data_IF_873701629038
#
_entry.id   IF_873701629038
#
_cell.length_a   1.000
_cell.length_b   1.000
_cell.length_c   1.000
_cell.angle_alpha   90.00
_cell.angle_beta   90.00
_cell.angle_gamma   90.00
#
_symmetry.space_group_name_H-M   'P 1'
#
loop_
_entity.id
_entity.type
_entity.pdbx_description
1 polymer ?
#
# COMPACT_ATOMS: atom_id res chain seq x y z
N UNK A 1 -0.20 3.06 27.50
CA UNK A 1 -1.05 1.69 27.43
C UNK A 1 -0.51 0.74 26.79
N UNK A 2 0.12 -0.06 27.20
CA UNK A 2 0.63 -1.80 26.86
C UNK A 2 -0.62 -2.32 26.03
N UNK A 3 -0.26 -2.23 24.60
CA UNK A 3 -1.35 -3.46 23.80
C UNK A 3 -0.89 -4.92 24.16
N UNK A 4 -0.83 -5.64 25.35
CA UNK A 4 -1.01 -6.55 24.80
C UNK A 4 -1.32 -7.69 23.97
N UNK A 5 -0.45 -8.07 22.48
CA UNK A 5 -1.00 -8.75 21.37
C UNK A 5 -1.63 -10.23 21.97
N UNK A 6 -2.50 -10.14 21.94
CA UNK A 6 -3.20 -11.52 22.31
C UNK A 6 -3.65 -12.63 20.68
N UNK A 7 -3.25 -11.49 20.07
CA UNK A 7 -3.76 -12.04 18.57
C UNK A 7 -2.24 -12.16 18.07
N UNK A 8 -2.61 -13.42 16.70
CA UNK A 8 -1.28 -13.75 15.26
C UNK A 8 -0.80 -12.30 15.11
N UNK A 9 0.23 -12.49 14.60
CA UNK A 9 0.95 -11.10 13.66
C UNK A 9 2.20 -11.72 12.98
N UNK A 10 2.85 -10.58 11.85
CA UNK A 10 3.71 -11.09 11.51
C UNK A 10 4.77 -10.02 11.75
N UNK A 11 5.93 -10.14 12.24
CA UNK A 11 6.81 -9.29 12.26
C UNK A 11 8.39 -8.95 11.85
N UNK A 12 8.28 -8.38 10.45
CA UNK A 12 9.43 -8.11 10.29
C UNK A 12 10.22 -6.89 10.49
N UNK A 13 11.82 -7.46 10.85
CA UNK A 13 12.67 -7.19 11.61
C UNK A 13 12.90 -5.74 10.73
N UNK A 14 13.50 -4.61 10.64
CA UNK A 14 15.00 -3.67 10.25
C UNK A 14 15.99 -4.41 10.59
N UNK A 15 16.59 -5.03 9.75
CA UNK A 15 18.01 -5.31 9.83
C UNK A 15 19.36 -4.32 9.66
N UNK A 16 19.92 -4.18 10.30
CA UNK A 16 21.21 -3.29 10.19
C UNK A 16 21.24 -3.11 9.17
N UNK A 17 21.09 -3.49 8.17
CA UNK A 17 21.85 -2.88 6.49
C UNK A 17 20.41 -1.46 6.61
N UNK A 18 19.41 -1.92 6.50
CA UNK A 18 18.29 -1.05 6.28
C UNK A 18 18.20 -0.21 7.50
N UNK A 19 19.00 -0.03 8.95
CA UNK A 19 18.81 0.94 9.72
C UNK A 19 20.05 2.07 8.54
N UNK A 20 20.91 1.54 8.30
CA UNK A 20 21.73 2.55 7.78
C UNK A 20 21.56 3.14 6.41
N UNK A 21 20.40 2.22 5.98
CA UNK A 21 20.19 2.15 3.76
C UNK A 21 18.99 2.23 4.09
N UNK A 22 18.17 2.69 4.48
CA UNK A 22 16.53 3.29 4.30
C UNK A 22 16.31 4.34 3.32
N UNK A 23 17.81 4.67 2.78
CA UNK A 23 17.44 5.49 1.79
C UNK A 23 18.10 5.71 0.79
N UNK A 24 18.17 3.87 0.29
CA UNK A 24 18.40 3.42 -0.79
C UNK A 24 17.04 3.18 -1.76
N UNK A 25 17.11 3.21 -2.77
CA UNK A 25 15.89 3.22 -3.75
C UNK A 25 15.54 2.20 -3.97
N UNK A 26 14.86 1.21 -3.91
CA UNK A 26 14.24 0.21 -3.94
C UNK A 26 14.24 -1.29 -3.07
N UNK A 27 15.21 -1.17 -1.62
CA UNK A 27 15.24 -1.92 -0.64
C UNK A 27 13.89 -2.06 0.03
N UNK A 28 13.12 -3.00 0.27
CA UNK A 28 11.95 -3.82 0.86
C UNK A 28 12.12 -2.98 2.71
N UNK A 29 11.10 -2.36 3.16
CA UNK A 29 11.37 -1.90 4.07
C UNK A 29 9.92 -1.74 5.14
N UNK A 30 10.19 -2.42 6.29
CA UNK A 30 9.33 -2.35 7.43
C UNK A 30 8.42 -0.90 7.68
N UNK A 31 9.19 0.02 7.37
CA UNK A 31 8.08 1.45 7.52
C UNK A 31 6.91 1.95 6.32
N UNK A 32 7.76 0.51 5.19
CA UNK A 32 6.58 1.08 3.69
C UNK A 32 5.30 0.17 4.11
N UNK A 33 5.46 -0.98 5.08
CA UNK A 33 4.17 -1.92 5.31
C UNK A 33 3.57 -0.92 6.29
N UNK A 34 4.15 -0.63 7.71
CA UNK A 34 3.49 0.49 8.35
C UNK A 34 2.46 2.15 7.55
N UNK A 35 3.75 2.20 6.22
CA UNK A 35 3.03 3.73 5.84
C UNK A 35 1.80 3.07 4.43
N UNK A 36 2.25 1.89 4.25
CA UNK A 36 0.78 1.20 3.17
C UNK A 36 -0.42 1.06 4.53
N UNK A 37 -0.27 0.59 5.48
CA UNK A 37 -1.77 0.87 6.36
C UNK A 37 -1.91 2.33 6.94
N UNK A 38 -1.46 3.01 7.14
CA UNK A 38 -1.66 4.38 7.38
C UNK A 38 -2.23 5.09 6.25
N UNK A 39 -1.79 4.71 4.84
CA UNK A 39 -2.59 5.33 3.69
C UNK A 39 -3.57 4.83 3.27
N UNK A 40 -3.95 3.31 3.10
CA UNK A 40 -4.98 2.43 3.22
C UNK A 40 -5.92 3.52 4.14
N UNK A 41 -5.83 3.72 5.54
CA UNK A 41 -6.89 3.79 6.31
C UNK A 41 -7.12 5.31 5.82
N UNK A 42 -5.90 6.26 5.85
CA UNK A 42 -5.98 8.09 5.26
C UNK A 42 -6.95 8.35 4.07
N UNK A 43 -6.76 7.39 3.30
CA UNK A 43 -7.37 7.41 2.10
C UNK A 43 -8.54 6.68 1.84
N UNK A 44 -9.31 5.83 2.88
CA UNK A 44 -10.47 4.91 3.05
C UNK A 44 -10.52 3.91 2.04
N UNK A 45 -9.48 2.85 1.65
CA UNK A 45 -9.18 2.00 1.17
C UNK A 45 -9.63 0.95 2.00
N UNK A 46 -9.16 0.81 3.03
CA UNK A 46 -9.56 -0.53 4.14
C UNK A 46 -8.88 -1.82 3.85
N UNK A 47 -8.08 -1.90 3.10
CA UNK A 47 -7.15 -3.27 2.52
C UNK A 47 -5.42 -3.52 2.46
N UNK A 48 -5.28 -2.73 3.59
CA UNK A 48 -4.14 -3.29 4.34
C UNK A 48 -4.47 -3.60 5.73
N UNK A 49 -4.51 -4.89 6.08
CA UNK A 49 -3.93 -5.35 7.39
C UNK A 49 -3.41 -4.34 8.44
N UNK A 50 -3.98 -4.07 9.94
CA UNK A 50 -3.40 -3.01 10.60
C UNK A 50 -1.68 -3.37 10.95
N UNK A 51 -0.89 -2.57 10.82
CA UNK A 51 0.70 -2.55 10.36
C UNK A 51 1.08 -1.34 11.10
N UNK A 52 1.79 -1.69 12.25
CA UNK A 52 2.52 -0.73 12.97
C UNK A 52 4.07 -0.49 13.18
N UNK A 53 5.05 -0.07 13.17
CA UNK A 53 6.04 0.26 13.89
C UNK A 53 5.96 -0.35 15.51
N UNK A 54 7.33 -1.49 15.88
CA UNK A 54 6.95 -1.62 16.99
C UNK A 54 8.54 -2.14 17.47
N UNK A 55 9.02 -1.74 18.94
CA UNK A 55 10.38 -2.58 19.38
C UNK A 55 10.01 -3.99 20.15
N UNK A 56 10.65 -5.10 19.45
CA UNK A 56 9.76 -6.35 20.14
C UNK A 56 11.52 -7.27 20.51
N UNK A 57 11.67 -7.72 21.99
CA UNK A 57 12.55 -8.86 22.20
C UNK A 57 12.06 -9.85 21.77
N UNK A 58 12.81 -10.85 20.86
CA UNK A 58 12.69 -12.01 19.65
C UNK A 58 13.49 -13.07 21.02
N UNK A 59 12.54 -14.14 21.48
CA UNK A 59 13.00 -15.26 21.57
C UNK A 59 14.27 -15.27 21.60
N UNK A 60 15.13 -15.99 22.05
CA UNK A 60 16.30 -16.42 22.04
C UNK A 60 17.20 -14.76 21.72
N UNK A 61 17.03 -13.67 22.05
CA UNK A 61 17.71 -12.35 21.41
C UNK A 61 17.66 -11.59 23.08
N UNK A 62 19.22 -10.99 23.01
CA UNK A 62 19.49 -10.39 23.97
C UNK A 62 19.03 -8.78 23.71
N UNK A 63 18.80 -8.58 22.80
CA UNK A 63 18.07 -6.83 22.64
C UNK A 63 17.18 -6.61 21.81
N UNK A 64 16.49 -5.91 22.20
CA UNK A 64 14.96 -5.58 21.20
C UNK A 64 15.40 -4.82 19.76
N UNK A 65 14.83 -5.34 19.00
CA UNK A 65 14.70 -5.40 17.32
C UNK A 65 13.67 -4.11 17.06
N UNK A 66 13.96 -3.18 16.07
CA UNK A 66 12.51 -2.92 15.42
C UNK A 66 12.49 -3.29 14.47
N UNK A 67 11.12 -3.22 14.16
CA UNK A 67 10.09 -3.75 13.06
C UNK A 67 9.03 -3.52 12.79
N UNK A 68 8.47 -3.63 11.84
CA UNK A 68 6.65 -3.86 11.59
C UNK A 68 6.12 -5.05 12.13
N UNK A 69 4.52 -4.93 12.45
CA UNK A 69 4.00 -5.98 13.42
C UNK A 69 2.88 -5.47 12.36
N UNK A 70 2.38 -6.38 11.81
CA UNK A 70 1.32 -7.07 10.86
C UNK A 70 0.16 -7.64 11.32
N UNK A 71 -1.17 -7.76 11.79
CA UNK A 71 -2.13 -8.45 12.08
C UNK A 71 -2.23 -9.38 10.97
N UNK A 72 -2.00 -10.85 11.55
CA UNK A 72 -2.53 -11.95 10.85
C UNK A 72 -4.39 -11.70 10.56
N UNK A 73 -4.36 -12.18 9.24
CA UNK A 73 -5.21 -11.99 8.44
C UNK A 73 -5.67 -13.80 7.94
N UNK A 74 -6.71 -14.33 8.42
CA UNK A 74 -7.23 -15.88 8.46
C UNK A 74 -7.83 -15.84 6.79
N UNK A 75 -6.80 -16.69 6.08
CA UNK A 75 -7.04 -16.70 4.66
C UNK A 75 -6.30 -17.59 4.07
N UNK A 76 -6.10 -17.75 2.60
CA UNK A 76 -5.29 -18.08 1.78
C UNK A 76 -5.09 -17.05 0.64
N UNK A 77 -3.77 -16.97 -0.07
CA UNK A 77 -3.43 -15.89 -1.27
C UNK A 77 -3.66 -17.02 -2.88
N UNK A 78 -3.87 -16.44 -3.49
CA UNK A 78 -3.81 -16.79 -4.86
C UNK A 78 -3.38 -17.78 -5.28
N UNK A 79 -1.98 -17.80 -5.33
CA UNK A 79 -0.79 -18.51 -5.29
C UNK A 79 -1.02 -19.77 -4.84
N UNK A 80 -1.90 -19.72 -3.44
CA UNK A 80 -2.12 -21.18 -2.66
C UNK A 80 -3.68 -22.05 -2.85
N UNK A 81 -4.33 -21.14 -3.64
CA UNK A 81 -5.74 -21.34 -4.20
C UNK A 81 -5.28 -22.03 -5.23
N UNK A 82 -4.59 -21.82 -6.29
CA UNK A 82 -4.51 -21.87 -7.95
C UNK A 82 -4.12 -23.21 -7.74
N UNK A 83 -3.17 -23.72 -6.99
CA UNK A 83 -2.87 -25.29 -6.80
C UNK A 83 -4.05 -26.15 -6.70
N UNK A 84 -5.16 -25.85 -6.47
CA UNK A 84 -6.50 -26.26 -6.52
C UNK A 84 -7.23 -26.63 -7.26
N UNK A 85 -7.38 -25.08 -8.36
CA UNK A 85 -7.85 -24.73 -9.40
C UNK A 85 -7.66 -24.18 -10.79
N UNK A 86 -6.44 -24.01 -11.07
CA UNK A 86 -6.46 -23.89 -12.04
C UNK A 86 -6.76 -22.07 -12.75
N UNK A 87 -7.53 -21.56 -11.50
CA UNK A 87 -8.07 -20.20 -11.50
C UNK A 87 -7.29 -18.99 -11.28
N UNK A 88 -6.61 -17.99 -12.18
CA UNK A 88 -6.03 -17.40 -11.89
C UNK A 88 -6.78 -16.12 -10.84
N UNK A 89 -7.13 -15.70 -9.67
CA UNK A 89 -7.86 -14.63 -9.35
C UNK A 89 -6.94 -12.93 -9.36
N UNK A 90 -7.90 -12.35 -9.75
CA UNK A 90 -7.42 -10.95 -10.11
C UNK A 90 -7.06 -10.31 -8.47
N UNK A 91 -6.41 -9.34 -8.58
CA UNK A 91 -6.26 -8.49 -7.64
C UNK A 91 -7.25 -7.24 -7.75
N UNK A 92 -8.46 -7.19 -6.64
CA UNK A 92 -9.34 -5.77 -6.69
C UNK A 92 -9.58 -4.90 -7.39
N UNK A 93 -10.51 -4.09 -7.71
CA UNK A 93 -9.73 -2.32 -8.73
C UNK A 93 -9.52 -1.77 -7.48
N UNK A 94 -9.72 -1.69 -6.09
CA UNK A 94 -10.20 -1.04 -5.09
C UNK A 94 -8.06 -1.14 -4.64
N UNK A 95 -7.64 -2.71 -4.56
CA UNK A 95 -6.21 -2.78 -4.09
C UNK A 95 -5.98 -2.28 -5.76
N UNK A 96 -5.98 -2.56 -7.12
CA UNK A 96 -4.93 -2.13 -8.17
C UNK A 96 -4.86 -0.39 -8.16
N UNK A 97 -6.00 0.59 -7.69
CA UNK A 97 -5.84 1.78 -7.22
C UNK A 97 -4.96 2.27 -6.22
N UNK A 98 -5.10 1.42 -5.02
CA UNK A 98 -3.96 1.55 -3.63
C UNK A 98 -2.51 1.45 -4.29
N UNK A 99 -2.07 0.37 -5.02
CA UNK A 99 -1.21 0.20 -5.46
C UNK A 99 -0.58 1.21 -6.15
N UNK A 100 -1.34 2.01 -7.68
CA UNK A 100 -1.11 3.00 -8.20
C UNK A 100 -0.78 3.88 -6.91
N UNK A 101 -1.49 4.49 -5.66
CA UNK A 101 -1.48 5.92 -5.31
C UNK A 101 0.04 5.18 -4.28
N UNK A 102 0.51 4.50 -3.66
CA UNK A 102 2.07 3.77 -3.05
C UNK A 102 2.89 3.88 -4.14
N UNK A 103 2.26 3.54 -5.17
CA UNK A 103 3.44 3.11 -6.47
C UNK A 103 3.82 1.71 -5.79
N UNK A 104 3.44 0.43 -5.64
CA UNK A 104 4.01 -0.91 -5.97
C UNK A 104 3.31 -1.40 -7.49
N UNK A 105 4.51 -1.71 -7.54
CA UNK A 105 4.63 -2.81 -9.04
C UNK A 105 5.08 -3.92 -8.91
N UNK A 106 5.03 -4.27 -7.52
CA UNK A 106 5.26 -5.99 -7.45
C UNK A 106 4.15 -6.52 -6.82
N UNK A 107 2.77 -6.12 -7.01
CA UNK A 107 1.75 -6.89 -6.70
C UNK A 107 1.60 -8.13 -7.50
N UNK A 108 1.75 -9.49 -7.19
CA UNK A 108 1.31 -10.52 -7.46
C UNK A 108 0.40 -11.65 -6.23
N UNK A 109 0.25 -12.26 -7.14
CA UNK A 109 -0.69 -13.39 -6.54
C UNK A 109 0.15 -14.10 -5.15
N UNK A 110 1.11 -14.19 -4.15
CA UNK A 110 1.84 -14.31 -2.85
C UNK A 110 1.22 -12.84 -1.92
N UNK A 111 1.03 -11.97 -2.97
CA UNK A 111 1.28 -10.43 -1.86
C UNK A 111 -0.25 -9.93 -1.71
N UNK A 112 -1.20 -10.75 -1.72
CA UNK A 112 -2.59 -10.43 -0.96
C UNK A 112 -3.23 -12.36 -0.80
N UNK A 113 -4.18 -11.86 0.29
CA UNK A 113 -4.33 -13.05 1.12
C UNK A 113 -6.51 -12.66 1.11
N UNK A 114 -6.96 -13.38 0.26
CA UNK A 114 -8.44 -13.45 0.43
C UNK A 114 -8.65 -14.79 1.68
N UNK A 115 -9.97 -13.86 2.30
CA UNK A 115 -10.55 -14.32 3.18
C UNK A 115 -11.99 -15.01 3.07
N UNK A 116 -12.24 -15.69 4.11
CA UNK A 116 -13.72 -16.82 3.57
C UNK A 116 -14.91 -15.80 3.17
N UNK A 117 -14.80 -14.79 3.45
CA UNK A 117 -16.09 -13.67 2.89
C UNK A 117 -15.92 -13.06 1.36
N UNK A 118 -14.70 -13.63 0.89
CA UNK A 118 -13.94 -13.14 -0.40
C UNK A 118 -12.99 -11.39 -0.51
N UNK A 119 -13.26 -11.40 1.01
CA UNK A 119 -12.38 -9.60 1.04
C UNK A 119 -10.78 -10.13 0.52
N UNK A 120 -9.97 -9.11 0.12
CA UNK A 120 -8.85 -9.44 -0.77
C UNK A 120 -8.06 -8.22 0.60
N UNK A 121 -7.29 -8.46 1.03
CA UNK A 121 -5.80 -8.16 2.17
C UNK A 121 -4.60 -8.03 1.47
N UNK A 122 -4.34 -6.58 1.16
CA UNK A 122 -2.93 -6.66 0.54
C UNK A 122 -1.93 -6.31 1.72
N UNK A 123 -1.41 -7.44 1.33
CA UNK A 123 0.15 -7.60 2.17
C UNK A 123 1.19 -7.69 1.31
N UNK A 124 2.59 -7.54 2.26
CA UNK A 124 4.19 -7.42 1.66
C UNK A 124 4.19 -6.03 0.91
N UNK A 125 3.49 -4.98 1.58
CA UNK A 125 3.93 -3.91 0.40
C UNK A 125 5.15 -3.39 0.81
N UNK A 126 6.30 -4.03 1.37
CA UNK A 126 7.50 -2.93 1.70
C UNK A 126 8.48 -2.87 0.46
N UNK A 127 8.12 -2.97 -1.14
CA UNK A 127 8.56 -2.91 -2.08
C UNK A 127 7.91 -1.30 -2.75
N UNK A 128 6.62 -1.07 -1.60
CA UNK A 128 6.08 0.31 -2.00
C UNK A 128 6.73 1.91 -2.33
N UNK A 129 6.38 2.86 -2.57
CA UNK A 129 6.69 4.62 -2.02
C UNK A 129 8.27 4.31 -2.58
N UNK A 130 8.55 4.05 -3.87
CA UNK A 130 9.54 4.14 -4.64
C UNK A 130 9.59 5.14 -5.64
N UNK A 131 11.11 5.96 -5.23
CA UNK A 131 11.21 7.41 -5.79
C UNK A 131 11.56 7.73 -7.48
N UNK A 132 11.86 6.34 -7.84
CA UNK A 132 12.33 6.58 -8.82
C UNK A 132 11.60 7.26 -10.50
N UNK A 133 12.14 7.73 -11.17
CA UNK A 133 11.49 8.75 -12.49
C UNK A 133 10.36 7.60 -13.20
N UNK A 134 10.87 6.26 -13.46
CA UNK A 134 10.51 5.16 -14.02
C UNK A 134 8.75 4.89 -13.29
N UNK A 135 8.52 5.16 -12.30
CA UNK A 135 6.91 5.21 -11.65
C UNK A 135 6.72 6.30 -11.84
N UNK A 136 6.82 7.39 -11.96
CA UNK A 136 6.42 8.91 -12.59
C UNK A 136 5.82 8.25 -14.09
N UNK A 137 6.35 7.88 -14.48
CA UNK A 137 6.80 7.07 -15.98
C UNK A 137 5.27 6.02 -15.94
N UNK A 138 5.52 5.22 -14.83
CA UNK A 138 3.75 4.46 -15.03
C UNK A 138 2.24 5.27 -14.74
N UNK A 139 2.79 6.30 -14.16
CA UNK A 139 1.19 6.74 -14.08
C UNK A 139 0.98 8.08 -14.73
N UNK A 140 1.90 8.61 -15.71
CA UNK A 140 1.81 9.70 -16.87
C UNK A 140 1.50 8.59 -17.89
N UNK A 141 2.42 7.67 -18.64
CA UNK A 141 2.45 6.59 -19.49
C UNK A 141 1.06 5.70 -19.37
N UNK A 142 0.73 5.79 -18.29
CA UNK A 142 -0.39 4.44 -18.04
C UNK A 142 -1.70 5.59 -18.62
N UNK A 143 -1.01 6.73 -17.82
CA UNK A 143 -2.11 7.96 -18.44
C UNK A 143 -1.96 8.66 -20.00
N UNK A 144 -1.08 7.89 -20.95
CA UNK A 144 -0.88 7.87 -22.37
C UNK A 144 -2.23 7.61 -22.88
N UNK A 145 -2.65 6.80 -22.67
CA UNK A 145 -3.91 6.23 -23.14
C UNK A 145 -5.54 6.95 -22.78
N UNK A 146 -6.51 7.15 -23.40
CA UNK A 146 -7.92 7.33 -22.99
C UNK A 146 -8.38 5.87 -22.12
N UNK A 147 -8.38 5.25 -22.79
CA UNK A 147 -8.77 4.12 -22.76
C UNK A 147 -8.32 3.45 -20.74
N UNK A 148 -6.98 3.43 -20.56
CA UNK A 148 -6.71 3.84 -19.36
C UNK A 148 -6.88 4.46 -18.59
N UNK A 149 -6.63 5.49 -18.74
CA UNK A 149 -7.89 6.98 -17.94
C UNK A 149 -9.29 6.62 -17.76
N UNK A 150 -9.68 6.10 -18.68
CA UNK A 150 -11.18 5.68 -18.58
C UNK A 150 -11.74 4.33 -17.42
N UNK A 151 -10.76 3.39 -17.43
CA UNK A 151 -10.12 2.58 -16.42
C UNK A 151 -10.00 2.77 -15.20
N UNK A 152 -9.29 3.81 -15.12
CA UNK A 152 -9.04 4.18 -13.51
C UNK A 152 -10.39 4.96 -12.88
N UNK A 153 -10.80 5.91 -13.96
CA UNK A 153 -11.90 6.95 -13.39
C UNK A 153 -13.01 5.83 -13.24
N UNK A 154 -13.61 5.03 -13.72
CA UNK A 154 -14.28 3.65 -13.76
C UNK A 154 -14.11 2.86 -12.19
N UNK A 155 -13.39 2.77 -12.18
CA UNK A 155 -12.72 2.07 -10.80
C UNK A 155 -12.43 3.13 -9.71
N UNK A 156 -12.07 4.34 -9.65
CA UNK A 156 -12.66 5.31 -8.92
C UNK A 156 -14.14 5.50 -8.39
N UNK A 157 -14.75 5.82 -9.73
CA UNK A 157 -16.36 6.35 -9.16
C UNK A 157 -16.59 5.35 -8.76
N UNK A 158 -16.59 3.89 -8.57
CA UNK A 158 -17.36 2.66 -7.91
C UNK A 158 -16.71 2.74 -6.14
N UNK A 159 -16.19 3.61 -5.95
CA UNK A 159 -15.27 4.18 -4.70
C UNK A 159 -15.34 5.44 -4.39
N UNK A 160 -16.57 5.93 -4.25
CA UNK A 160 -17.02 7.37 -4.14
C UNK A 160 -16.06 7.89 -2.43
N UNK A 161 -15.64 7.05 -1.79
CA UNK A 161 -15.20 7.27 -0.22
C UNK A 161 -13.67 8.14 -0.76
N UNK A 162 -12.87 6.64 -1.62
CA UNK A 162 -11.64 7.02 -1.84
C UNK A 162 -11.74 8.16 -2.83
N UNK A 163 -12.68 8.50 -3.31
CA UNK A 163 -12.08 9.42 -4.08
C UNK A 163 -12.43 10.59 -3.48
N UNK A 164 -13.49 10.55 -2.49
CA UNK A 164 -13.91 11.93 -1.76
C UNK A 164 -12.50 12.09 -1.08
N UNK A 165 -11.90 11.78 -0.32
CA UNK A 165 -10.64 11.42 0.25
C UNK A 165 -9.08 11.76 -0.54
N UNK A 166 -9.02 11.62 -1.71
CA UNK A 166 -8.48 11.76 -2.48
C UNK A 166 -8.02 13.11 -3.04
N UNK A 167 -9.29 13.71 -3.02
CA UNK A 167 -9.48 14.79 -3.38
C UNK A 167 -9.85 16.09 -2.08
N UNK A 168 -10.30 15.55 -1.05
CA UNK A 168 -10.04 16.21 -0.11
C UNK A 168 -8.97 16.47 1.04
N UNK A 169 -8.26 15.13 1.11
CA UNK A 169 -6.95 15.08 1.96
C UNK A 169 -5.98 16.26 1.75
N UNK A 170 -5.48 16.97 2.25
CA UNK A 170 -4.51 17.87 1.97
C UNK A 170 -3.02 17.08 2.24
N UNK A 171 -2.07 18.09 1.59
CA UNK A 171 -0.51 17.69 1.73
C UNK A 171 -0.26 17.74 3.10
N UNK A 172 -0.60 18.49 3.65
CA UNK A 172 -0.16 18.84 5.05
C UNK A 172 -0.75 17.78 5.87
N UNK A 173 -1.72 17.07 6.18
CA UNK A 173 -2.59 15.95 6.49
C UNK A 173 -1.48 14.60 5.96
N UNK A 174 -1.39 14.59 4.96
CA UNK A 174 -0.28 13.58 4.31
C UNK A 174 0.94 13.53 4.94
N UNK A 175 1.73 14.62 4.91
CA UNK A 175 3.18 14.65 5.67
C UNK A 175 3.05 14.81 7.15
N UNK A 176 2.00 14.91 7.70
CA UNK A 176 1.83 15.01 9.52
C UNK A 176 1.59 13.22 9.09
N UNK A 177 0.54 12.47 8.88
CA UNK A 177 0.56 10.80 8.91
C UNK A 177 1.35 9.91 8.78
N UNK A 178 2.49 10.77 7.64
CA UNK A 178 3.71 9.75 7.48
C UNK A 178 5.35 10.25 7.36
N UNK A 179 5.41 11.52 7.64
CA UNK A 179 6.58 11.93 8.22
C UNK A 179 7.47 11.11 9.08
N UNK A 180 6.95 9.86 9.85
CA UNK A 180 7.70 9.45 11.00
C UNK A 180 7.73 8.10 10.01
N UNK A 181 7.17 7.68 8.68
CA UNK A 181 7.64 6.34 7.94
C UNK A 181 8.07 6.24 6.97
N UNK A 182 7.73 7.77 6.22
CA UNK A 182 8.74 8.02 4.68
C UNK A 182 9.60 9.33 5.03
N UNK A 183 10.42 9.18 3.87
CA UNK A 183 11.75 9.89 3.61
C UNK A 183 10.64 11.40 2.65
N UNK A 184 10.97 12.76 3.02
CA UNK A 184 10.38 13.80 2.18
C UNK A 184 10.08 13.13 0.82
N UNK A 185 10.97 12.50 0.01
CA UNK A 185 11.19 12.44 -1.21
C UNK A 185 9.78 11.52 -1.22
N UNK A 186 9.58 10.79 -0.97
CA UNK A 186 9.13 9.62 -0.78
C UNK A 186 7.34 10.24 -1.06
N UNK A 187 7.01 10.97 0.16
CA UNK A 187 5.57 11.54 0.37
C UNK A 187 5.43 12.80 -0.78
N UNK A 188 6.89 13.82 -1.46
CA UNK A 188 6.46 14.18 -2.47
C UNK A 188 6.01 13.39 -4.10
N UNK A 189 6.45 12.16 -4.16
CA UNK A 189 5.92 11.57 -4.98
C UNK A 189 4.26 10.82 -4.92
N UNK A 190 4.15 10.47 -3.40
CA UNK A 190 2.94 9.73 -3.28
C UNK A 190 1.77 11.20 -3.29
N UNK A 191 2.06 12.26 -2.82
CA UNK A 191 1.39 13.50 -3.57
C UNK A 191 1.33 13.89 -4.76
N UNK A 192 2.33 13.57 -5.77
CA UNK A 192 1.91 13.63 -6.91
C UNK A 192 1.14 12.62 -7.15
N UNK A 193 0.87 11.45 -7.38
CA UNK A 193 0.27 10.01 -7.59
C UNK A 193 -1.11 10.55 -6.80
N UNK A 194 -1.49 10.90 -5.97
CA UNK A 194 -2.88 11.56 -5.71
C UNK A 194 -3.39 12.50 -6.47
N UNK A 195 -2.48 13.22 -7.05
CA UNK A 195 -2.59 14.77 -7.67
C UNK A 195 -3.43 14.17 -9.42
N UNK A 196 -2.45 12.78 -10.15
CA UNK A 196 -2.76 12.29 -11.26
C UNK A 196 -4.16 11.50 -10.89
N UNK A 197 -4.69 10.68 -9.76
CA UNK A 197 -5.64 10.24 -10.15
C UNK A 197 -6.77 11.11 -9.43
N UNK A 198 -6.49 12.40 -8.99
CA UNK A 198 -7.87 13.06 -9.05
C UNK A 198 -8.04 14.06 -10.26
N UNK A 199 -6.79 14.19 -11.11
CA UNK A 199 -7.07 14.86 -12.15
C UNK A 199 -7.42 14.23 -13.47
N UNK A 200 -7.48 12.43 -13.16
CA UNK A 200 -8.25 11.36 -14.07
C UNK A 200 -9.74 11.47 -14.07
N UNK A 201 -9.95 11.51 -12.78
CA UNK A 201 -11.72 11.44 -12.32
C UNK A 201 -12.35 12.35 -12.24
N UNK A 202 -11.62 13.89 -12.66
CA UNK A 202 -12.31 15.06 -13.47
C UNK A 202 -12.69 15.26 -14.83
N UNK A 203 -11.76 14.19 -15.79
CA UNK A 203 -11.62 14.31 -16.96
C UNK A 203 -13.02 13.42 -17.54
N UNK A 204 -13.67 12.78 -16.81
CA UNK A 204 -15.26 11.87 -17.06
C UNK A 204 -16.52 12.50 -17.15
N UNK A 205 -16.20 13.78 -16.00
CA UNK A 205 -17.97 14.66 -16.13
C UNK A 205 -17.85 15.43 -17.08
N UNK A 206 -17.43 15.74 -18.22
CA UNK A 206 -17.23 16.41 -19.46
C UNK A 206 -17.88 16.02 -20.52
N UNK A 207 -18.54 14.49 -20.40
CA UNK A 207 -18.78 13.68 -21.62
C UNK A 207 -20.30 13.86 -21.41
N UNK A 208 -20.88 14.60 -21.31
CA UNK A 208 -22.58 14.35 -21.54
C UNK A 208 -23.49 15.67 -22.10
#
# INVERSE_FOLDING_TARGET
MFFEAKEKGFFKVIDGYEEKHHRLYGYQSPYHEAAAFVVSELFGFGVVPPTFMRTLTLPGQLSPKLGSVQRYIEGQTPKQLATRKGIYIEPSKLMRIFDLLIGNVDRSEGNYVITKDNQQWAIDNAAAFQTSNSLKANLDDTAKGPELRDRISSMLSEHPLVLLRLKTTSDAQIKSALGMLLMPAQIKYLIARKNTLVSVAKQQRQSF
#
